data_IF_227073612741
#
_entry.id   IF_227073612741
#
_cell.length_a   1.000
_cell.length_b   1.000
_cell.length_c   1.000
_cell.angle_alpha   90.00
_cell.angle_beta   90.00
_cell.angle_gamma   90.00
#
_symmetry.space_group_name_H-M   'P 1'
#
loop_
_entity.id
_entity.type
_entity.pdbx_description
1 polymer ?
#
# COMPACT_ATOMS: atom_id res chain seq x y z
N UNK A 1 18.35 -2.00 -5.82
CA UNK A 1 18.87 -3.33 -4.74
C UNK A 1 17.88 -4.88 -5.32
N UNK A 2 16.51 -4.27 -4.81
CA UNK A 2 16.33 -5.60 -4.85
C UNK A 2 16.23 -6.69 -6.05
N UNK A 3 15.91 -5.24 -7.30
CA UNK A 3 16.25 -6.58 -9.03
C UNK A 3 17.55 -6.69 -8.85
N UNK A 4 18.36 -6.42 -8.32
CA UNK A 4 20.12 -6.80 -8.57
C UNK A 4 20.70 -7.88 -7.87
N UNK A 5 19.69 -7.97 -6.28
CA UNK A 5 19.91 -8.88 -5.32
C UNK A 5 19.63 -10.75 -5.98
N UNK A 6 17.95 -10.23 -6.52
CA UNK A 6 17.12 -11.52 -6.92
C UNK A 6 17.95 -11.43 -7.96
N UNK A 7 18.47 -10.93 -9.23
CA UNK A 7 19.81 -11.31 -10.21
C UNK A 7 20.52 -12.46 -9.81
N UNK A 8 21.38 -11.90 -8.97
CA UNK A 8 22.38 -12.83 -8.80
C UNK A 8 22.31 -14.13 -7.92
N UNK A 9 21.38 -14.12 -6.95
CA UNK A 9 21.30 -15.42 -6.47
C UNK A 9 20.57 -16.29 -7.70
N UNK A 10 19.77 -15.66 -8.58
CA UNK A 10 19.67 -16.41 -10.11
C UNK A 10 20.40 -17.28 -10.75
N UNK A 11 21.97 -16.36 -10.84
CA UNK A 11 22.98 -16.83 -11.21
C UNK A 11 23.92 -17.66 -10.63
N UNK A 12 23.90 -17.48 -9.34
CA UNK A 12 24.27 -18.97 -8.01
C UNK A 12 23.09 -19.91 -8.50
N UNK A 13 22.17 -19.59 -9.14
CA UNK A 13 21.15 -20.94 -8.09
C UNK A 13 20.91 -21.53 -7.39
N UNK A 14 20.88 -20.01 -6.27
CA UNK A 14 19.93 -19.75 -4.93
C UNK A 14 18.47 -19.78 -5.06
N UNK A 15 17.76 -19.39 -5.92
CA UNK A 15 16.56 -19.37 -6.74
C UNK A 15 16.40 -18.53 -8.42
N UNK A 16 14.96 -19.47 -9.06
CA UNK A 16 14.67 -19.17 -10.52
C UNK A 16 13.45 -18.01 -10.66
N UNK A 17 12.94 -18.25 -9.54
CA UNK A 17 11.40 -17.82 -9.38
C UNK A 17 11.28 -16.23 -9.85
N UNK A 18 11.54 -15.32 -9.01
CA UNK A 18 11.47 -14.28 -8.50
C UNK A 18 12.63 -13.77 -9.00
N UNK A 19 11.96 -12.63 -10.07
CA UNK A 19 12.50 -11.44 -10.90
C UNK A 19 12.82 -10.37 -9.98
N UNK A 20 12.37 -10.14 -8.85
CA UNK A 20 12.80 -9.10 -7.82
C UNK A 20 11.77 -9.36 -6.22
N UNK A 21 12.69 -9.14 -5.15
CA UNK A 21 12.63 -9.23 -3.50
C UNK A 21 11.45 -8.36 -3.73
N UNK A 22 10.14 -8.49 -2.62
CA UNK A 22 9.40 -7.57 -1.88
C UNK A 22 10.01 -6.38 -1.14
N UNK A 23 9.74 -5.58 -0.71
CA UNK A 23 9.68 -4.12 0.14
C UNK A 23 8.59 -4.65 1.74
N UNK A 24 7.50 -5.17 1.48
CA UNK A 24 6.71 -5.46 2.57
C UNK A 24 6.80 -6.51 2.67
N UNK A 25 6.34 -7.40 4.39
CA UNK A 25 5.71 -8.63 4.60
C UNK A 25 4.97 -9.36 3.74
N UNK A 26 4.21 -8.69 2.94
CA UNK A 26 3.06 -9.39 1.76
C UNK A 26 3.60 -8.83 0.71
N UNK A 27 4.18 -9.49 -0.45
CA UNK A 27 4.00 -8.64 -1.61
C UNK A 27 3.13 -7.60 -2.53
N UNK A 28 3.42 -6.61 -2.96
CA UNK A 28 2.42 -5.68 -2.75
C UNK A 28 1.79 -6.10 -4.65
N UNK A 29 2.12 -7.18 -5.24
CA UNK A 29 1.49 -7.95 -6.10
C UNK A 29 0.91 -9.06 -5.99
N UNK A 30 1.13 -9.27 -4.52
CA UNK A 30 0.19 -10.83 -3.80
C UNK A 30 -1.66 -10.74 -3.89
N UNK A 31 -1.67 -11.64 -5.10
CA UNK A 31 -3.66 -11.04 -5.18
C UNK A 31 -4.19 -11.97 -4.49
N UNK A 32 -3.84 -12.92 -3.15
CA UNK A 32 -4.64 -13.74 -2.43
C UNK A 32 -4.90 -13.07 -1.35
N UNK A 33 -4.32 -12.24 -0.96
CA UNK A 33 -4.11 -11.99 0.28
C UNK A 33 -5.36 -10.34 0.42
N UNK A 34 -6.19 -10.63 1.23
CA UNK A 34 -7.41 -9.99 1.93
C UNK A 34 -6.94 -8.54 2.60
N UNK A 35 -7.37 -7.31 2.45
CA UNK A 35 -6.97 -6.39 2.96
C UNK A 35 -6.70 -6.33 4.26
N UNK A 36 -7.39 -6.96 4.80
CA UNK A 36 -7.77 -7.21 6.52
C UNK A 36 -6.33 -8.33 7.49
N UNK A 37 -6.50 -9.29 6.52
CA UNK A 37 -5.32 -10.03 6.59
C UNK A 37 -3.99 -8.99 6.64
N UNK A 38 -3.48 -8.89 5.50
CA UNK A 38 -2.58 -7.28 5.15
C UNK A 38 -2.28 -7.12 6.20
N UNK A 39 -3.47 -6.29 6.76
CA UNK A 39 -2.94 -5.02 7.89
C UNK A 39 -2.68 -6.07 9.51
N UNK A 40 -3.23 -7.01 9.26
CA UNK A 40 -2.99 -7.85 10.82
C UNK A 40 -1.84 -8.52 10.69
N UNK A 41 -0.81 -9.30 9.29
CA UNK A 41 0.30 -9.33 9.29
C UNK A 41 1.47 -8.44 9.58
N UNK A 42 0.56 -7.29 8.96
CA UNK A 42 1.86 -5.98 8.83
C UNK A 42 1.80 -5.21 10.34
N UNK A 43 0.61 -5.36 11.13
CA UNK A 43 0.72 -4.50 12.51
C UNK A 43 1.54 -6.10 13.77
N UNK A 44 1.13 -7.08 13.17
CA UNK A 44 2.29 -8.40 13.93
C UNK A 44 3.75 -8.10 13.82
N UNK A 45 3.92 -8.37 13.04
CA UNK A 45 5.56 -7.72 12.19
C UNK A 45 5.92 -6.66 12.29
N UNK A 46 5.25 -5.50 12.25
CA UNK A 46 5.71 -4.27 12.76
C UNK A 46 7.00 -4.35 14.14
N UNK A 47 5.86 -4.93 15.22
CA UNK A 47 6.00 -5.01 16.43
C UNK A 47 7.70 -5.47 16.59
N UNK A 48 7.52 -6.45 16.07
CA UNK A 48 9.07 -7.32 15.79
C UNK A 48 10.21 -6.89 15.21
N UNK A 49 9.61 -5.41 14.65
CA UNK A 49 11.09 -4.99 13.86
C UNK A 49 11.17 -3.12 14.16
N UNK A 50 10.43 -2.71 15.49
CA UNK A 50 10.56 -1.58 16.24
C UNK A 50 9.95 -0.20 15.10
N UNK A 51 8.74 -0.57 14.26
CA UNK A 51 7.99 0.11 13.14
C UNK A 51 9.50 0.58 11.76
N UNK A 52 10.63 0.04 11.84
CA UNK A 52 11.24 -0.23 10.57
C UNK A 52 10.53 -0.22 9.46
N UNK A 53 9.55 -0.66 9.03
CA UNK A 53 8.74 -0.84 7.91
C UNK A 53 7.33 -0.12 7.52
N UNK A 54 7.18 -0.34 5.99
CA UNK A 54 5.93 0.88 5.80
C UNK A 54 4.73 0.03 5.13
N UNK A 55 3.63 -0.09 5.53
CA UNK A 55 2.39 -0.53 4.62
C UNK A 55 1.81 0.20 3.60
N UNK A 56 1.68 -0.16 3.24
CA UNK A 56 0.76 0.35 2.00
C UNK A 56 -0.09 -0.34 1.86
N UNK A 57 -1.31 0.71 1.18
CA UNK A 57 -2.63 -0.07 0.49
C UNK A 57 -2.52 0.46 -0.49
N UNK A 58 -3.04 -0.02 -1.42
CA UNK A 58 -3.36 0.01 -2.64
C UNK A 58 -4.91 -0.06 -3.04
N UNK A 59 -5.20 1.35 -3.52
CA UNK A 59 -6.76 1.17 -3.76
C UNK A 59 -6.91 1.93 -5.67
N UNK A 60 -7.84 1.27 -6.43
CA UNK A 60 -7.96 1.77 -7.49
C UNK A 60 -8.28 3.37 -7.80
N UNK A 61 -9.55 3.49 -7.10
CA UNK A 61 -9.82 4.84 -6.65
C UNK A 61 -10.00 5.29 -5.34
N UNK A 62 -9.95 7.24 -5.33
CA UNK A 62 -10.18 7.19 -4.39
C UNK A 62 -11.45 7.24 -3.17
N UNK A 63 -10.82 6.83 -2.05
CA UNK A 63 -12.45 6.53 -1.06
C UNK A 63 -13.09 7.45 -0.45
N UNK A 64 -13.95 7.39 0.21
CA UNK A 64 -14.66 8.64 0.99
C UNK A 64 -13.17 8.70 1.90
N UNK A 65 -13.74 10.20 2.42
CA UNK A 65 -12.56 10.63 3.64
C UNK A 65 -13.24 9.86 4.93
N UNK A 66 -14.14 9.07 5.45
CA UNK A 66 -15.18 8.47 6.72
C UNK A 66 -14.23 7.25 6.29
N UNK A 67 -14.66 6.62 4.75
CA UNK A 67 -13.97 5.11 4.92
C UNK A 67 -11.49 5.15 5.30
N UNK A 68 -11.38 6.53 4.74
CA UNK A 68 -9.74 6.46 5.19
C UNK A 68 -9.40 6.64 6.66
N UNK A 69 -10.35 7.39 7.26
CA UNK A 69 -10.49 7.65 8.19
C UNK A 69 -10.60 6.03 9.21
N UNK A 70 -11.49 5.46 8.80
CA UNK A 70 -11.65 4.01 9.54
C UNK A 70 -10.93 2.87 9.11
N UNK A 71 -10.21 3.29 8.49
CA UNK A 71 -8.64 2.64 7.53
C UNK A 71 -7.42 3.02 8.71
N UNK A 72 -7.24 3.77 8.66
CA UNK A 72 -6.09 4.80 9.44
C UNK A 72 -6.33 3.95 11.15
N UNK A 73 -7.74 4.30 11.67
CA UNK A 73 -7.97 3.66 12.69
C UNK A 73 -7.79 2.13 13.13
N UNK A 74 -8.28 1.19 12.00
CA UNK A 74 -7.87 0.10 11.97
C UNK A 74 -6.70 -0.56 12.23
N UNK A 75 -5.38 0.41 11.51
CA UNK A 75 -4.33 -0.32 10.82
C UNK A 75 -3.76 0.22 12.62
N UNK A 76 -3.84 1.52 13.06
CA UNK A 76 -3.07 1.60 14.65
C UNK A 76 -3.78 0.54 15.52
N UNK A 77 -5.19 0.18 15.53
CA UNK A 77 -5.43 -0.94 16.57
C UNK A 77 -4.74 -2.19 15.76
N UNK A 78 -4.75 -2.67 14.59
CA UNK A 78 -3.90 -3.91 14.68
C UNK A 78 -2.31 -3.81 15.22
N UNK A 79 -1.77 -2.60 15.35
CA UNK A 79 -0.19 -2.36 15.72
C UNK A 79 0.87 -1.96 14.73
N UNK A 80 -0.10 -1.09 13.28
CA UNK A 80 0.49 -1.00 12.54
C UNK A 80 1.21 0.43 12.36
N UNK A 81 2.64 0.27 12.60
CA UNK A 81 3.23 1.94 13.15
C UNK A 81 3.18 2.87 12.22
N UNK A 82 3.56 2.15 10.61
CA UNK A 82 3.30 3.62 9.52
C UNK A 82 2.68 2.75 8.17
N UNK A 83 1.78 3.44 8.13
CA UNK A 83 0.95 3.63 6.53
C UNK A 83 0.71 4.24 5.42
N UNK A 84 0.46 4.02 4.47
CA UNK A 84 0.25 5.09 3.74
C UNK A 84 -0.52 4.37 2.48
N UNK A 85 -1.84 5.14 2.28
CA UNK A 85 -3.32 4.82 1.25
C UNK A 85 -2.48 5.49 -0.19
N UNK A 86 -2.46 4.14 -1.14
CA UNK A 86 -1.86 4.95 -2.08
C UNK A 86 -3.06 5.26 -3.47
N UNK A 87 -3.21 5.85 -3.95
CA UNK A 87 -3.44 6.38 -5.21
C UNK A 87 -2.91 6.21 -6.62
N UNK A 88 -3.97 5.40 -7.61
CA UNK A 88 -2.98 6.13 -9.01
C UNK A 88 -3.68 7.23 -9.01
N UNK A 89 -2.68 8.37 -9.52
CA UNK A 89 -2.87 9.82 -10.05
C UNK A 89 -2.52 10.07 -11.46
N UNK A 90 -3.05 10.64 -11.79
CA UNK A 90 -2.88 10.91 -13.98
C UNK A 90 -2.94 12.27 -13.63
N UNK A 91 -2.14 13.09 -14.14
CA UNK A 91 -1.54 14.24 -14.75
C UNK A 91 -1.87 14.76 -16.37
N UNK A 92 -2.58 15.48 -16.24
CA UNK A 92 -2.73 15.90 -17.41
C UNK A 92 -1.38 16.61 -18.41
N UNK A 93 -0.72 16.05 -18.84
CA UNK A 93 0.33 17.17 -19.67
C UNK A 93 -0.42 18.33 -20.30
N UNK A 94 -1.72 18.50 -20.76
CA UNK A 94 -2.29 18.97 -21.84
C UNK A 94 -2.56 20.60 -20.90
N UNK A 95 -3.65 20.38 -19.77
CA UNK A 95 -4.00 21.07 -19.10
C UNK A 95 -3.59 21.32 -17.86
N UNK A 96 -2.58 20.08 -17.28
CA UNK A 96 -2.43 20.02 -15.86
C UNK A 96 -3.01 19.53 -14.49
N UNK A 97 -4.48 19.09 -14.61
CA UNK A 97 -5.18 18.41 -13.85
C UNK A 97 -4.51 17.33 -13.77
N UNK A 98 -4.71 17.23 -11.73
CA UNK A 98 -4.96 15.36 -11.33
C UNK A 98 -5.91 15.45 -11.17
N UNK A 99 -5.93 13.90 -11.77
CA UNK A 99 -7.35 13.00 -11.32
C UNK A 99 -6.39 11.60 -10.45
N UNK A 100 -7.62 11.42 -9.23
CA UNK A 100 -7.06 10.47 -8.26
C UNK A 100 -7.49 8.78 -8.77
N UNK A 101 -7.28 8.46 -10.45
CA UNK A 101 -7.97 7.68 -10.97
C UNK A 101 -6.39 6.70 -11.99
N UNK A 102 -6.45 5.60 -12.53
CA UNK A 102 -5.74 5.85 -13.60
C UNK A 102 -6.89 5.70 -14.90
N UNK A 103 -6.37 7.00 -15.69
CA UNK A 103 -7.43 7.45 -16.57
C UNK A 103 -6.70 7.43 -18.00
N UNK A 104 -7.26 6.90 -19.41
CA UNK A 104 -6.93 7.24 -20.91
C UNK A 104 -7.77 8.51 -20.97
N UNK A 105 -8.74 9.11 -20.98
CA UNK A 105 -8.98 10.44 -21.12
C UNK A 105 -9.12 11.59 -19.98
N UNK A 106 -8.59 12.67 -20.33
CA UNK A 106 -8.48 13.85 -19.39
C UNK A 106 -10.18 14.52 -19.02
N UNK A 107 -11.26 14.55 -18.02
CA UNK A 107 -12.16 14.54 -17.65
C UNK A 107 -12.40 16.54 -17.78
N UNK A 108 -11.20 17.04 -18.19
CA UNK A 108 -11.33 18.59 -17.93
C UNK A 108 -11.24 19.17 -19.72
N UNK A 109 -10.25 18.26 -20.32
CA UNK A 109 -9.96 19.15 -21.63
C UNK A 109 -10.16 17.83 -23.05
N UNK A 110 -10.51 16.26 -22.70
CA UNK A 110 -10.51 15.88 -22.94
C UNK A 110 -8.88 15.72 -24.38
N UNK A 111 -7.98 15.54 -23.45
CA UNK A 111 -6.54 15.09 -23.61
C UNK A 111 -5.72 14.09 -22.89
N UNK A 112 -5.38 13.18 -24.07
CA UNK A 112 -4.88 11.59 -23.75
C UNK A 112 -3.81 11.66 -23.35
N UNK A 113 -2.51 12.67 -23.16
CA UNK A 113 -1.04 12.45 -23.20
C UNK A 113 -1.31 12.52 -21.24
N UNK A 114 -1.72 11.86 -20.57
CA UNK A 114 -1.32 11.63 -19.51
C UNK A 114 -0.22 11.26 -18.64
N UNK A 115 0.04 11.58 -17.73
CA UNK A 115 1.26 10.95 -17.03
C UNK A 115 1.11 10.33 -15.17
N UNK A 116 0.94 9.11 -15.39
CA UNK A 116 0.54 8.18 -14.43
C UNK A 116 1.67 8.46 -12.90
N UNK A 117 1.56 8.48 -12.03
CA UNK A 117 2.34 8.85 -10.33
C UNK A 117 1.84 8.11 -9.84
N UNK A 118 2.49 7.40 -8.96
CA UNK A 118 2.01 6.61 -7.77
C UNK A 118 3.25 5.82 -6.75
N UNK A 119 3.06 5.76 -5.19
CA UNK A 119 4.17 5.32 -4.14
C UNK A 119 4.90 4.35 -4.64
N UNK A 120 6.30 4.00 -4.59
CA UNK A 120 6.99 2.93 -4.75
C UNK A 120 7.26 2.54 -3.38
N UNK A 121 8.56 3.32 -3.13
CA UNK A 121 9.40 3.26 -1.54
C UNK A 121 9.10 4.23 -1.19
N UNK A 122 7.95 4.66 -0.62
CA UNK A 122 7.87 5.82 0.61
C UNK A 122 7.37 7.15 -0.22
N UNK A 123 7.78 7.49 -1.56
CA UNK A 123 7.47 8.63 -2.06
C UNK A 123 6.69 8.41 -3.50
N UNK A 124 5.64 9.59 -3.67
CA UNK A 124 5.03 9.42 -5.28
C UNK A 124 5.96 9.85 -6.78
N UNK A 125 6.04 9.02 -7.84
CA UNK A 125 7.28 9.08 -8.74
C UNK A 125 6.39 9.24 -10.13
N UNK A 126 6.65 9.25 -11.23
CA UNK A 126 6.01 8.73 -12.09
C UNK A 126 6.64 7.77 -12.73
N UNK A 127 5.49 6.26 -13.13
CA UNK A 127 6.19 5.32 -13.45
C UNK A 127 6.46 5.09 -14.70
N UNK A 128 6.72 6.28 -15.68
CA UNK A 128 7.40 5.79 -16.61
C UNK A 128 9.06 6.01 -16.49
N UNK A 129 9.27 6.71 -15.42
CA UNK A 129 10.60 6.55 -14.95
C UNK A 129 10.92 4.97 -14.08
N UNK A 130 10.50 4.44 -13.68
CA UNK A 130 10.93 3.41 -12.84
C UNK A 130 11.80 2.22 -14.09
N UNK A 131 12.16 1.44 -13.00
CA UNK A 131 12.85 0.20 -14.11
C UNK A 131 11.80 -0.97 -14.33
N UNK A 132 12.23 -1.04 -15.87
CA UNK A 132 10.92 -2.42 -16.58
C UNK A 132 10.26 -3.50 -15.16
N UNK A 133 11.32 -4.29 -14.61
CA UNK A 133 10.63 -4.98 -13.41
C UNK A 133 9.83 -4.59 -12.58
N UNK A 134 10.18 -3.12 -12.24
CA UNK A 134 9.10 -2.49 -11.08
C UNK A 134 7.67 -1.96 -11.95
N UNK A 135 7.89 -1.51 -12.98
CA UNK A 135 6.50 -1.45 -13.62
C UNK A 135 5.85 -2.15 -13.78
N UNK A 136 6.60 -3.70 -14.38
CA UNK A 136 5.83 -4.77 -14.49
C UNK A 136 5.32 -5.25 -13.47
N UNK A 137 5.80 -4.66 -12.31
CA UNK A 137 5.06 -4.83 -10.48
C UNK A 137 4.38 -4.22 -10.45
N UNK A 138 4.12 -3.02 -10.75
CA UNK A 138 2.95 -1.88 -10.93
C UNK A 138 1.70 -2.81 -11.24
N UNK A 139 1.94 -2.90 -12.66
CA UNK A 139 0.64 -3.54 -13.50
C UNK A 139 -0.25 -4.99 -12.08
N UNK A 140 0.74 -5.57 -11.82
CA UNK A 140 0.74 -6.56 -11.03
C UNK A 140 -0.28 -6.21 -9.80
N UNK A 141 -0.02 -5.05 -9.21
CA UNK A 141 -0.38 -4.92 -7.95
C UNK A 141 -1.66 -4.80 -7.41
N UNK A 142 -2.30 -5.50 -6.22
CA UNK A 142 -3.35 -5.60 -5.30
C UNK A 142 -3.89 -4.51 -5.38
N UNK A 143 -4.83 -4.04 -6.03
CA UNK A 143 -5.66 -3.11 -6.03
C UNK A 143 -6.76 -3.05 -5.03
N UNK A 144 -7.28 -2.96 -3.89
CA UNK A 144 -8.39 -3.05 -3.20
C UNK A 144 -9.52 -1.99 -2.85
N UNK A 145 -10.70 -3.22 -3.82
CA UNK A 145 -11.81 -2.08 -4.51
C UNK A 145 -12.63 -2.61 -3.01
N UNK A 146 -14.27 -1.62 -3.23
CA UNK A 146 -15.14 -2.16 -2.75
C UNK A 146 -14.97 -1.47 -1.06
N UNK A 147 -13.77 -0.88 -0.87
CA UNK A 147 -14.05 -0.17 0.89
C UNK A 147 -14.64 0.24 1.32
N UNK A 148 -15.46 1.45 0.54
CA UNK A 148 -17.00 2.09 0.85
C UNK A 148 -18.09 1.07 1.13
N UNK A 149 -18.02 0.15 0.41
CA UNK A 149 -19.21 -1.11 1.10
C UNK A 149 -18.82 -1.70 2.21
N UNK A 150 -17.59 -1.78 2.35
CA UNK A 150 -16.47 -2.80 3.47
C UNK A 150 -16.69 -2.01 5.03
N UNK A 151 -17.16 -0.64 4.57
CA UNK A 151 -17.06 0.03 6.21
C UNK A 151 -17.01 -0.50 7.73
N UNK A 152 -18.45 -1.78 7.26
CA UNK A 152 -18.54 -2.39 8.86
C UNK A 152 -17.52 -2.96 9.35
N UNK A 153 -16.91 -4.09 8.12
CA UNK A 153 -15.40 -5.29 8.31
C UNK A 153 -14.29 -3.95 8.99
N UNK A 154 -14.12 -2.98 9.04
CA UNK A 154 -12.91 -1.90 9.81
C UNK A 154 -13.67 -1.48 11.42
N UNK A 155 -15.21 -1.73 12.07
CA UNK A 155 -15.98 -1.54 13.13
C UNK A 155 -16.20 -3.28 13.43
N UNK A 156 -16.90 -4.11 13.34
CA UNK A 156 -17.30 -5.31 13.70
C UNK A 156 -15.76 -5.91 14.43
N UNK A 157 -14.69 -5.66 14.31
CA UNK A 157 -14.16 -6.61 15.12
C UNK A 157 -14.05 -6.17 16.58
N UNK A 158 -15.30 -6.79 17.52
CA UNK A 158 -15.71 -6.59 18.84
C UNK A 158 -14.24 -7.14 19.50
N UNK A 159 -14.31 -6.46 20.98
CA UNK A 159 -13.67 -6.14 21.99
C UNK A 159 -13.35 -7.70 22.42
N UNK A 160 -13.09 -8.78 21.76
CA UNK A 160 -13.21 -9.90 22.30
C UNK A 160 -12.03 -10.63 22.12
N UNK A 161 -11.14 -10.88 23.04
CA UNK A 161 -9.81 -11.30 23.04
C UNK A 161 -8.64 -10.65 23.91
N UNK A 162 -8.58 -10.75 25.07
CA UNK A 162 -7.89 -10.07 25.87
C UNK A 162 -6.71 -10.59 25.79
N UNK A 163 -5.54 -10.05 25.43
CA UNK A 163 -4.30 -10.27 26.65
C UNK A 163 -4.74 -10.01 28.22
N UNK A 164 -4.62 -10.79 28.34
CA UNK A 164 -4.68 -10.14 30.39
C UNK A 164 -3.27 -9.62 30.66
N UNK A 165 -2.98 -8.29 30.42
CA UNK A 165 -2.28 -7.55 31.24
C UNK A 165 -2.76 -6.05 31.14
N UNK A 166 -3.40 -6.04 32.34
CA UNK A 166 -3.55 -4.50 32.35
C UNK A 166 -2.40 -3.43 32.08
N UNK A 167 -3.17 -2.50 30.54
CA UNK A 167 -2.49 -1.46 29.96
C UNK A 167 -2.44 -0.30 31.45
N UNK A 168 -1.36 -0.44 31.86
CA UNK A 168 -0.42 0.79 32.43
C UNK A 168 0.03 1.53 31.01
N UNK A 169 -0.17 2.45 31.04
CA UNK A 169 0.41 3.61 30.86
C UNK A 169 1.74 3.49 30.49
N UNK A 170 1.70 3.37 29.18
CA UNK A 170 3.60 3.66 29.03
C UNK A 170 3.55 3.33 27.53
N UNK A 171 4.19 3.74 26.26
CA UNK A 171 4.47 4.18 25.10
C UNK A 171 3.08 3.76 24.30
N UNK A 172 1.75 5.41 24.15
CA UNK A 172 1.21 5.58 22.75
C UNK A 172 2.48 5.56 21.54
N UNK A 173 2.51 4.82 20.80
CA UNK A 173 4.05 4.67 20.07
C UNK A 173 2.76 5.23 18.88
N UNK A 174 2.80 6.57 18.02
CA UNK A 174 2.40 7.19 17.38
C UNK A 174 2.40 6.79 16.28
N UNK A 175 1.25 6.45 15.45
CA UNK A 175 1.09 5.52 14.48
C UNK A 175 1.21 7.02 12.90
N UNK A 176 2.52 7.00 12.43
CA UNK A 176 2.93 8.00 11.42
C UNK A 176 1.90 7.52 10.14
N UNK A 177 1.15 8.73 9.68
CA UNK A 177 0.39 8.46 8.41
C UNK A 177 1.29 9.30 7.37
N UNK A 178 1.00 8.90 5.94
CA UNK A 178 1.80 9.40 4.54
C UNK A 178 0.23 9.26 4.24
N UNK A 179 -0.17 10.29 3.91
CA UNK A 179 -1.07 10.70 2.35
C UNK A 179 -0.06 11.03 1.40
#
# INVERSE_FOLDING_TARGET
>A
QAVTLAAKDRMQGLQSDLTMYSNQWVPLAESNVDLFTRIKLAGTLDRACSGGAILHITTGTKVSAEVQKRLLLYCARMGVVYCALNYTLSKCRACGSITSADISLCPECGGTDLEVYTRVVGFVTPVKQWHATRRDEFHRRKRYSDLDARQKEMVEIKDGGSPSETITDSTETPVAVAI
#
